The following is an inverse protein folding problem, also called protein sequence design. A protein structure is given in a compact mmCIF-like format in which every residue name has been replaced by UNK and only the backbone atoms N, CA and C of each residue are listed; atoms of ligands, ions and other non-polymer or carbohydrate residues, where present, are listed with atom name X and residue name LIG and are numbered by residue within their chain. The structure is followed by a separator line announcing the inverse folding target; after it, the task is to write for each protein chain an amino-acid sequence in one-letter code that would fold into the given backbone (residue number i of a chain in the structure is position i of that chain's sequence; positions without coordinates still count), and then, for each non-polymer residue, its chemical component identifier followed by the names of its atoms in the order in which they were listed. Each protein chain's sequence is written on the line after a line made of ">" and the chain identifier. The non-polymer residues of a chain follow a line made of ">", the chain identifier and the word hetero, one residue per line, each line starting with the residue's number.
data_IF_664833910461
#
_entry.id   IF_664833910461
#
_cell.length_a   1.000
_cell.length_b   1.000
_cell.length_c   1.000
_cell.angle_alpha   90.00
_cell.angle_beta   90.00
_cell.angle_gamma   90.00
#
_symmetry.space_group_name_H-M   'P 1'
#
loop_
_entity.id
_entity.type
_entity.pdbx_description
1 polymer ?
#
# COMPACT_ATOMS: atom_id res chain seq x y z
N UNK A 1 14.26 8.52 2.54
CA UNK A 1 14.25 8.45 1.64
C UNK A 1 12.80 9.38 1.13
N UNK A 2 13.68 9.96 -0.52
CA UNK A 2 12.89 10.65 -1.20
C UNK A 2 11.84 10.01 -2.14
N UNK A 3 10.49 10.19 -2.17
CA UNK A 3 10.04 9.43 -3.63
C UNK A 3 9.79 10.36 -4.62
N UNK A 4 9.83 10.60 -5.88
CA UNK A 4 9.48 11.18 -7.04
C UNK A 4 8.25 10.92 -7.58
N UNK A 5 6.99 11.36 -7.65
CA UNK A 5 5.74 11.41 -7.95
C UNK A 5 5.57 12.18 -8.93
N UNK A 6 5.02 11.14 -10.07
CA UNK A 6 4.62 11.95 -11.35
C UNK A 6 3.91 13.35 -11.40
N UNK A 7 3.58 14.61 -11.48
CA UNK A 7 2.89 15.66 -11.21
C UNK A 7 1.39 15.40 -11.81
N UNK A 8 0.94 14.90 -12.77
CA UNK A 8 -0.22 14.17 -13.02
C UNK A 8 -1.02 13.09 -11.68
N UNK A 9 0.26 12.65 -11.14
CA UNK A 9 -0.51 11.46 -10.48
C UNK A 9 -0.61 11.78 -8.90
N UNK A 10 0.19 13.11 -8.73
CA UNK A 10 0.19 13.45 -7.93
C UNK A 10 -1.04 14.35 -7.01
N UNK A 11 -1.41 15.03 -8.97
CA UNK A 11 -2.87 16.23 -8.97
C UNK A 11 -3.83 15.21 -8.22
N UNK A 12 -4.10 14.08 -8.52
CA UNK A 12 -5.14 13.06 -8.58
C UNK A 12 -5.22 12.72 -6.97
N UNK A 13 -3.72 12.28 -6.36
CA UNK A 13 -3.36 11.88 -5.05
C UNK A 13 -4.50 13.24 -4.11
N UNK A 14 -3.86 14.47 -4.50
CA UNK A 14 -4.56 15.80 -4.07
C UNK A 14 -5.94 15.71 -4.25
N UNK A 15 -6.62 15.39 -4.95
CA UNK A 15 -7.82 15.46 -5.21
C UNK A 15 -9.03 14.73 -4.57
N UNK A 16 -7.81 13.41 -4.16
CA UNK A 16 -8.34 12.32 -3.13
C UNK A 16 -9.02 12.77 -1.94
N UNK A 17 -7.40 14.05 -1.39
CA UNK A 17 -7.65 14.53 -0.14
C UNK A 17 -8.78 15.45 -0.33
N UNK A 18 -8.85 15.95 -1.33
CA UNK A 18 -10.27 17.40 -1.20
C UNK A 18 -11.39 16.42 -0.71
N UNK A 19 -11.51 15.18 -1.62
CA UNK A 19 -12.62 14.71 -1.38
C UNK A 19 -13.05 13.91 0.11
N UNK A 20 -11.70 13.53 0.52
CA UNK A 20 -12.00 12.95 2.02
C UNK A 20 -12.40 14.69 2.67
N UNK A 21 -11.77 15.41 2.72
CA UNK A 21 -11.99 15.99 3.79
C UNK A 21 -13.50 17.08 3.41
N UNK A 22 -14.42 17.00 2.07
CA UNK A 22 -16.14 16.87 2.02
C UNK A 22 -16.47 15.59 2.25
N UNK A 23 -16.04 14.46 2.50
CA UNK A 23 -16.76 13.28 2.40
C UNK A 23 -17.13 12.34 3.50
N UNK A 24 -15.40 12.66 4.09
CA UNK A 24 -14.79 11.56 5.19
C UNK A 24 -14.07 10.41 4.46
N UNK A 25 -12.76 10.10 5.05
CA UNK A 25 -12.12 9.44 4.82
C UNK A 25 -12.43 7.69 5.71
N UNK A 26 -12.95 7.05 5.26
CA UNK A 26 -12.85 5.72 6.39
C UNK A 26 -11.74 5.62 6.74
N UNK A 27 -10.75 5.48 6.02
CA UNK A 27 -9.24 5.20 6.47
C UNK A 27 -8.65 6.34 7.60
N UNK A 28 -9.58 7.03 7.67
CA UNK A 28 -8.61 8.69 8.49
C UNK A 28 -7.38 8.89 8.20
N UNK A 29 -7.42 9.41 6.45
CA UNK A 29 -6.20 10.39 5.47
C UNK A 29 -6.58 11.61 5.43
N UNK A 30 -5.56 12.44 5.62
CA UNK A 30 -5.94 13.97 5.62
C UNK A 30 -4.98 14.19 4.94
N UNK A 31 -3.97 13.47 4.35
CA UNK A 31 -3.06 14.24 3.42
C UNK A 31 -2.35 13.36 2.47
N UNK A 32 -1.47 13.53 1.22
CA UNK A 32 -0.87 13.08 0.31
C UNK A 32 0.11 12.04 0.75
N UNK A 33 0.90 12.16 1.72
CA UNK A 33 1.86 11.37 2.46
C UNK A 33 1.81 10.27 3.19
N UNK A 34 0.21 10.78 4.10
CA UNK A 34 -0.52 9.41 4.67
C UNK A 34 -0.82 8.91 4.15
N UNK A 35 -1.44 8.88 3.13
CA UNK A 35 -2.38 8.47 1.93
C UNK A 35 -1.01 7.18 1.74
N UNK A 36 0.10 7.83 1.08
CA UNK A 36 1.16 7.06 0.51
C UNK A 36 1.42 6.20 1.80
N UNK A 37 2.08 6.83 2.32
CA UNK A 37 2.50 5.74 3.42
C UNK A 37 1.54 4.26 3.74
N UNK A 38 0.51 5.00 3.76
CA UNK A 38 -0.72 3.77 4.19
C UNK A 38 -0.94 2.32 2.53
N UNK A 39 -0.87 2.91 1.59
CA UNK A 39 -0.66 2.26 0.29
C UNK A 39 0.37 1.67 0.50
N UNK A 40 1.84 2.07 0.79
CA UNK A 40 3.33 1.40 1.05
C UNK A 40 2.81 0.24 2.13
N UNK A 41 2.33 0.43 3.04
CA UNK A 41 2.06 -0.49 4.29
C UNK A 41 1.13 -1.45 3.72
N UNK A 42 0.49 -1.23 2.93
CA UNK A 42 -0.71 -2.04 2.89
C UNK A 42 -0.15 -3.09 1.42
N UNK A 43 0.93 -2.59 0.75
CA UNK A 43 1.09 -2.95 -0.23
C UNK A 43 2.80 -4.24 0.80
N UNK A 44 3.58 -3.93 1.67
CA UNK A 44 4.08 -4.51 2.75
C UNK A 44 3.57 -5.84 3.53
N UNK A 45 2.42 -5.24 3.36
CA UNK A 45 1.75 -5.94 4.39
C UNK A 45 0.84 -7.39 3.27
N UNK A 46 0.46 -6.85 2.03
CA UNK A 46 -0.10 -7.78 1.12
C UNK A 46 1.03 -8.54 1.03
N UNK A 47 2.17 -8.08 0.75
CA UNK A 47 3.86 -9.04 0.19
C UNK A 47 4.05 -10.24 1.26
N UNK A 48 3.70 -10.23 2.49
CA UNK A 48 3.87 -11.01 3.64
C UNK A 48 2.67 -11.97 4.24
N UNK A 49 1.38 -11.57 4.03
CA UNK A 49 0.28 -12.20 4.47
C UNK A 49 0.02 -12.74 3.38
N UNK A 50 -0.40 -14.10 2.73
CA UNK A 50 -1.10 -14.32 1.40
C UNK A 50 -2.83 -14.25 1.89
N UNK A 51 -3.10 -14.52 3.03
CA UNK A 51 -4.67 -14.29 3.47
C UNK A 51 -5.18 -13.10 4.01
N UNK A 52 -4.34 -12.03 3.83
CA UNK A 52 -5.05 -10.76 4.07
C UNK A 52 -5.52 -10.10 2.61
N UNK A 53 -5.97 -9.05 3.01
CA UNK A 53 -7.23 -8.43 1.70
C UNK A 53 -5.80 -7.63 0.78
N UNK A 54 -5.13 -7.11 1.66
CA UNK A 54 -4.01 -6.55 0.87
C UNK A 54 -3.25 -7.60 -0.19
N UNK A 55 -3.62 -8.60 -0.40
CA UNK A 55 -2.72 -9.57 -0.97
C UNK A 55 -3.74 -9.66 -2.33
N UNK A 56 -4.99 -9.32 -2.15
CA UNK A 56 -5.65 -9.39 -3.82
C UNK A 56 -5.22 -8.49 -4.29
N UNK A 57 -4.81 -6.62 -3.84
CA UNK A 57 -4.09 -5.82 -4.19
C UNK A 57 -3.03 -6.11 -5.20
N UNK A 58 -1.99 -6.80 -4.59
CA UNK A 58 -1.17 -7.48 -5.31
C UNK A 58 -1.18 -8.44 -5.91
N UNK A 59 -2.04 -9.41 -6.14
CA UNK A 59 -2.76 -10.44 -7.48
C UNK A 59 -3.13 -9.63 -8.05
N UNK A 60 -3.76 -8.39 -8.05
CA UNK A 60 -4.57 -7.49 -9.14
C UNK A 60 -3.24 -7.49 -10.41
N UNK A 61 -2.12 -6.62 -9.66
CA UNK A 61 -1.04 -5.94 -9.70
C UNK A 61 0.48 -6.81 -10.31
N UNK A 62 0.15 -8.03 -10.76
CA UNK A 62 0.96 -9.08 -10.73
C UNK A 62 2.00 -9.07 -9.70
N UNK A 63 2.06 -8.44 -8.99
CA UNK A 63 3.53 -7.90 -7.55
C UNK A 63 3.14 -9.26 -7.24
N UNK A 64 2.64 -10.66 -6.86
CA UNK A 64 3.15 -11.71 -6.27
C UNK A 64 4.12 -12.80 -7.12
N UNK A 65 5.26 -12.90 -6.53
CA UNK A 65 6.32 -14.00 -7.04
C UNK A 65 5.70 -15.40 -6.55
N UNK A 66 6.23 -16.41 -7.57
CA UNK A 66 5.34 -17.68 -7.53
C UNK A 66 6.70 -18.47 -6.32
N UNK A 67 6.52 -18.26 -5.45
CA UNK A 67 7.77 -18.85 -4.02
C UNK A 67 7.25 -19.29 -2.73
N UNK A 68 7.67 -19.86 -2.35
CA UNK A 68 7.33 -20.28 -0.83
C UNK A 68 7.08 -18.82 0.34
N UNK A 69 8.22 -18.03 0.19
CA UNK A 69 8.05 -17.20 0.96
C UNK A 69 6.85 -15.81 0.98
N UNK A 70 6.05 -16.40 -0.04
CA UNK A 70 4.71 -15.37 -0.85
C UNK A 70 3.76 -16.56 -0.73
N UNK A 71 3.47 -17.50 -0.09
CA UNK A 71 2.61 -18.67 -0.03
C UNK A 71 2.41 -19.16 1.90
N UNK A 72 3.39 -18.28 2.65
CA UNK A 72 3.55 -18.43 3.86
C UNK A 72 3.14 -17.37 4.76
N UNK A 73 2.12 -17.17 5.66
CA UNK A 73 2.38 -15.47 6.62
C UNK A 73 3.26 -15.45 6.99
N UNK A 74 4.50 -14.25 7.31
CA UNK A 74 5.81 -14.06 7.59
C UNK A 74 5.34 -12.71 9.01
N UNK A 75 5.68 -12.73 9.95
CA UNK A 75 4.88 -11.93 10.78
C UNK A 75 6.37 -10.41 10.75
N UNK A 76 7.20 -10.58 10.38
CA UNK A 76 8.28 -9.63 10.52
C UNK A 76 8.35 -8.90 8.95
N UNK A 77 8.77 -7.99 8.87
CA UNK A 77 9.00 -7.42 7.53
C UNK A 77 10.43 -8.10 6.94
N UNK A 78 10.47 -7.74 5.60
CA UNK A 78 12.02 -8.79 5.34
C UNK A 78 12.45 -9.52 5.44
N UNK A 79 12.96 -10.19 5.44
CA UNK A 79 14.09 -11.33 5.65
C UNK A 79 14.34 -11.74 7.19
N UNK A 80 13.71 -12.90 7.69
CA UNK A 80 13.77 -13.82 8.86
C UNK A 80 15.49 -13.40 9.01
N UNK A 81 15.67 -12.80 10.24
CA UNK A 81 16.88 -12.29 10.95
C UNK A 81 18.01 -11.79 9.87
N UNK A 82 17.42 -10.53 9.11
CA UNK A 82 18.46 -9.40 8.34
C UNK A 82 17.94 -8.02 9.46
#
# INVERSE_FOLDING_TARGET
>A
MNIQIHPEIQKELEYMIELYQQHGCPAGRDSVESLISYILASIADGSRRPGSWERSLLEMLGLVADCGEHYQYRSQYGKEGA
#
